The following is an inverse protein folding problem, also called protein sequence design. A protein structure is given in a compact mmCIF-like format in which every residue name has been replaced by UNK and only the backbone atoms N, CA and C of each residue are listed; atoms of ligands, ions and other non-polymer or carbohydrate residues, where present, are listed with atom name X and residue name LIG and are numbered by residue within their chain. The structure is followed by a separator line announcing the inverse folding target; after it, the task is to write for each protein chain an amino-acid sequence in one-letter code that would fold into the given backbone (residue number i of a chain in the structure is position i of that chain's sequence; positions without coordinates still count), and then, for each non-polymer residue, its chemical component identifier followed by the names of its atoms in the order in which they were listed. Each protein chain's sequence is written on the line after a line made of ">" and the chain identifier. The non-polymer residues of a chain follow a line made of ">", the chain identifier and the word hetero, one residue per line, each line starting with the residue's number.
data_IF_296733231316
#
_entry.id   IF_296733231316
#
_cell.length_a   1.000
_cell.length_b   1.000
_cell.length_c   1.000
_cell.angle_alpha   90.00
_cell.angle_beta   90.00
_cell.angle_gamma   90.00
#
_symmetry.space_group_name_H-M   'P 1'
#
loop_
_entity.id
_entity.type
_entity.pdbx_description
1 polymer ?
#
# COMPACT_ATOMS: atom_id res chain seq x y z
N UNK A 1 40.92 6.59 -13.46
CA UNK A 1 40.09 5.33 -12.50
C UNK A 1 39.52 5.88 -11.74
N UNK A 2 38.27 6.45 -12.65
CA UNK A 2 37.23 7.79 -12.23
C UNK A 2 36.19 6.61 -11.19
N UNK A 3 35.94 7.28 -9.95
CA UNK A 3 35.44 6.83 -8.52
C UNK A 3 33.96 7.51 -8.77
N UNK A 4 33.08 6.42 -8.48
CA UNK A 4 31.61 6.48 -8.73
C UNK A 4 30.86 7.48 -8.20
N UNK A 5 31.67 8.67 -7.46
CA UNK A 5 30.93 9.56 -6.84
C UNK A 5 30.49 10.36 -7.63
N UNK A 6 31.15 10.55 -8.61
CA UNK A 6 31.03 11.54 -9.76
C UNK A 6 29.59 11.43 -10.93
N UNK A 7 28.90 10.12 -10.62
CA UNK A 7 27.96 10.38 -11.79
C UNK A 7 26.57 10.77 -11.27
N UNK A 8 26.33 10.66 -10.12
CA UNK A 8 25.20 11.28 -9.48
C UNK A 8 25.35 12.80 -9.32
N UNK A 9 26.52 13.39 -9.59
CA UNK A 9 26.57 14.99 -8.91
C UNK A 9 26.27 15.99 -10.58
N UNK A 10 26.35 15.74 -11.26
CA UNK A 10 26.17 15.91 -13.15
C UNK A 10 25.04 15.99 -12.89
N UNK A 11 23.79 15.57 -12.48
CA UNK A 11 22.67 15.41 -13.43
C UNK A 11 21.67 16.23 -13.63
N UNK A 12 21.03 17.14 -14.00
CA UNK A 12 20.14 18.73 -14.03
C UNK A 12 18.99 17.87 -13.67
N UNK A 13 18.01 18.88 -13.01
CA UNK A 13 16.26 18.06 -13.03
C UNK A 13 16.04 17.89 -14.21
N UNK A 14 16.20 18.50 -15.23
CA UNK A 14 15.57 18.53 -16.61
C UNK A 14 16.26 17.33 -16.83
N UNK A 15 16.94 16.83 -16.89
CA UNK A 15 17.79 15.49 -17.02
C UNK A 15 17.24 14.26 -16.68
N UNK A 16 16.98 14.38 -15.68
CA UNK A 16 16.26 13.22 -14.67
C UNK A 16 14.94 13.13 -15.20
N UNK A 17 14.38 14.31 -14.84
CA UNK A 17 12.56 14.11 -15.63
C UNK A 17 13.00 13.57 -17.22
N UNK A 18 13.33 14.15 -18.10
CA UNK A 18 13.30 13.52 -19.40
C UNK A 18 13.60 11.44 -19.50
N UNK A 19 14.69 11.20 -18.69
CA UNK A 19 14.78 10.19 -18.41
C UNK A 19 14.18 9.37 -17.62
N UNK A 20 13.35 9.60 -16.74
CA UNK A 20 12.11 9.50 -16.31
C UNK A 20 11.04 8.87 -17.26
N UNK A 21 10.74 10.54 -18.13
CA UNK A 21 9.71 10.11 -18.81
C UNK A 21 10.05 8.72 -20.26
N UNK A 22 11.11 8.87 -20.38
CA UNK A 22 11.73 8.19 -21.20
C UNK A 22 11.84 6.45 -20.96
N UNK A 23 11.87 6.34 -19.29
CA UNK A 23 12.07 4.82 -18.81
C UNK A 23 10.68 4.07 -19.19
N UNK A 24 10.55 3.26 -20.38
CA UNK A 24 9.29 2.16 -20.35
C UNK A 24 9.22 1.22 -19.75
N UNK A 25 10.44 0.62 -18.83
CA UNK A 25 10.56 -0.14 -17.99
C UNK A 25 10.67 -0.08 -16.64
N UNK A 26 10.35 -1.46 -15.58
CA UNK A 26 10.67 -0.94 -14.30
C UNK A 26 11.99 -1.09 -14.13
N UNK A 27 12.72 -2.06 -14.60
CA UNK A 27 14.06 -1.85 -14.28
C UNK A 27 14.94 -1.19 -14.91
N UNK A 28 14.50 -0.03 -16.18
CA UNK A 28 15.03 1.08 -16.08
C UNK A 28 14.71 2.39 -15.30
N UNK A 29 13.97 2.52 -14.69
CA UNK A 29 13.12 3.17 -13.54
C UNK A 29 14.15 2.92 -12.35
N UNK A 30 14.43 1.49 -11.75
CA UNK A 30 15.10 0.90 -10.90
C UNK A 30 16.51 1.43 -11.30
N UNK A 31 16.99 1.53 -12.27
CA UNK A 31 18.08 2.20 -12.47
C UNK A 31 18.78 3.77 -12.51
N UNK A 32 17.57 3.96 -12.59
CA UNK A 32 17.27 5.99 -12.35
C UNK A 32 17.44 5.88 -11.26
N UNK A 33 16.36 5.18 -10.41
CA UNK A 33 16.23 5.33 -8.37
C UNK A 33 17.30 4.80 -7.91
N UNK A 34 18.38 3.95 -8.32
CA UNK A 34 18.87 3.35 -7.32
C UNK A 34 20.34 3.66 -6.80
N UNK A 35 21.28 4.71 -7.37
CA UNK A 35 22.16 5.41 -6.96
C UNK A 35 21.41 6.68 -6.19
N UNK A 36 19.94 7.31 -6.09
CA UNK A 36 19.65 8.20 -5.07
C UNK A 36 19.37 7.61 -3.99
N UNK A 37 18.52 6.26 -3.95
CA UNK A 37 18.53 5.17 -2.68
C UNK A 37 19.99 4.56 -1.95
N UNK A 38 21.29 4.35 -2.89
CA UNK A 38 22.61 4.01 -2.24
C UNK A 38 22.74 5.32 -1.46
N UNK A 39 22.48 6.54 -2.41
CA UNK A 39 22.92 7.49 -1.56
C UNK A 39 22.17 7.87 -0.30
N UNK A 40 20.91 7.63 -0.16
CA UNK A 40 19.85 7.91 0.87
C UNK A 40 20.90 6.73 2.27
N UNK A 41 20.92 4.91 1.74
CA UNK A 41 21.30 4.90 2.29
C UNK A 41 22.55 5.14 3.05
N UNK A 42 23.72 5.21 2.05
CA UNK A 42 25.22 5.67 2.67
C UNK A 42 25.13 6.82 3.77
N UNK A 43 24.18 7.50 4.01
CA UNK A 43 24.40 8.54 4.70
C UNK A 43 24.41 8.58 6.57
N UNK A 44 24.32 7.14 6.35
CA UNK A 44 24.44 6.92 7.96
C UNK A 44 23.30 7.71 8.87
N UNK A 45 23.43 6.69 9.63
CA UNK A 45 22.49 7.85 10.95
C UNK A 45 23.13 9.19 11.56
N UNK A 46 22.88 10.21 10.49
CA UNK A 46 23.29 11.54 11.12
C UNK A 46 23.01 12.31 11.72
N UNK A 47 22.87 13.09 12.90
CA UNK A 47 22.00 13.72 13.98
C UNK A 47 21.79 15.14 12.40
N UNK A 48 20.40 14.77 12.03
CA UNK A 48 19.74 15.64 10.84
C UNK A 48 18.78 16.61 11.58
N UNK A 49 19.30 17.70 11.66
CA UNK A 49 17.94 18.67 12.41
C UNK A 49 16.53 18.78 11.59
N UNK A 50 15.39 19.28 12.58
CA UNK A 50 14.25 19.87 11.73
C UNK A 50 14.65 20.71 10.92
N UNK A 51 15.23 21.77 10.90
CA UNK A 51 16.05 22.92 10.38
C UNK A 51 16.40 22.57 9.30
N UNK A 52 17.09 21.78 9.27
CA UNK A 52 17.98 21.03 7.61
C UNK A 52 16.67 20.80 6.64
N UNK A 53 15.71 20.34 6.53
CA UNK A 53 14.56 20.09 6.25
C UNK A 53 14.44 21.71 5.23
N UNK A 54 14.86 21.74 3.90
CA UNK A 54 14.31 22.84 3.47
C UNK A 54 13.00 22.81 2.33
N UNK A 55 12.48 21.64 1.76
CA UNK A 55 11.58 21.12 1.23
C UNK A 55 11.08 19.63 1.73
N UNK A 56 9.39 19.79 1.47
CA UNK A 56 8.64 18.81 1.68
C UNK A 56 8.30 18.45 0.24
N UNK A 57 8.18 17.41 -0.26
CA UNK A 57 6.95 16.46 -1.47
C UNK A 57 6.37 16.18 -0.85
N UNK A 58 5.06 16.31 -0.71
CA UNK A 58 4.10 15.37 -0.09
C UNK A 58 3.26 14.45 -1.70
N UNK A 59 3.72 13.77 -1.83
CA UNK A 59 3.04 12.51 -2.28
C UNK A 59 1.65 12.13 -1.57
N UNK A 60 0.45 12.56 -2.03
CA UNK A 60 -0.50 12.01 -1.96
C UNK A 60 -1.36 10.82 -2.41
N UNK A 61 -1.34 9.54 -2.35
CA UNK A 61 -2.17 8.32 -2.86
C UNK A 61 -3.58 8.16 -2.82
N UNK A 62 -4.27 7.58 -2.85
CA UNK A 62 -5.37 7.43 -3.33
C UNK A 62 -6.00 5.81 -2.54
N UNK A 63 -6.84 5.44 -1.96
CA UNK A 63 -7.83 4.58 -1.87
C UNK A 63 -7.54 2.97 -1.32
N UNK A 64 -5.99 2.84 -0.52
CA UNK A 64 -5.20 2.05 0.07
C UNK A 64 -5.35 2.06 1.38
N UNK A 65 -5.68 0.72 2.35
CA UNK A 65 -5.32 0.83 3.60
C UNK A 65 -3.81 0.36 3.87
N UNK A 66 -3.37 0.15 4.90
CA UNK A 66 -1.75 -0.11 5.37
C UNK A 66 -1.82 -1.67 5.13
N UNK A 67 -2.66 -2.33 5.88
CA UNK A 67 -3.08 -3.56 5.48
C UNK A 67 -2.51 -4.29 4.13
N UNK A 68 -3.07 -3.28 2.97
CA UNK A 68 -3.45 -4.20 1.98
C UNK A 68 -2.04 -3.46 0.87
N UNK A 69 -1.42 -2.89 1.50
CA UNK A 69 0.19 -2.70 0.73
C UNK A 69 0.99 -3.44 1.93
N UNK A 70 1.34 -3.33 3.01
CA UNK A 70 2.26 -3.42 4.12
C UNK A 70 1.84 -4.35 4.93
N UNK A 71 0.52 -5.33 4.95
CA UNK A 71 0.08 -6.49 6.07
C UNK A 71 1.41 -7.40 5.86
N UNK A 72 2.46 -7.64 4.99
CA UNK A 72 3.42 -8.77 4.85
C UNK A 72 4.49 -7.99 4.94
N UNK A 73 4.53 -7.13 5.82
CA UNK A 73 5.93 -6.64 5.87
C UNK A 73 6.73 -6.83 6.89
N UNK A 74 7.75 -7.07 7.43
CA UNK A 74 8.49 -7.48 8.20
C UNK A 74 8.76 -6.43 9.49
N UNK A 75 8.51 -6.62 10.58
CA UNK A 75 8.34 -5.85 12.02
C UNK A 75 6.83 -4.77 12.47
N UNK A 76 6.16 -5.14 10.98
CA UNK A 76 4.60 -4.56 11.87
C UNK A 76 3.96 -5.68 12.23
N UNK A 77 2.61 -4.60 12.86
CA UNK A 77 1.91 -5.14 13.41
C UNK A 77 0.44 -6.23 12.33
N UNK A 78 1.04 -6.54 11.55
CA UNK A 78 0.63 -7.51 10.20
C UNK A 78 -0.21 -8.59 10.26
N UNK A 79 0.22 -9.58 9.00
CA UNK A 79 -0.95 -10.50 8.70
C UNK A 79 -0.07 -11.53 9.68
N UNK A 80 0.86 -12.05 10.06
CA UNK A 80 1.65 -12.66 10.89
C UNK A 80 1.19 -12.46 12.57
N UNK A 81 0.42 -11.06 12.94
CA UNK A 81 0.04 -11.32 14.23
C UNK A 81 -0.83 -12.15 14.64
N UNK A 82 -0.70 -12.60 15.86
CA UNK A 82 -1.91 -14.09 16.42
C UNK A 82 -3.15 -12.65 16.78
N UNK A 83 -3.54 -12.37 15.93
CA UNK A 83 -5.38 -11.88 16.36
C UNK A 83 -6.41 -12.50 15.60
N UNK A 84 -7.71 -12.46 15.69
CA UNK A 84 -9.15 -12.69 15.52
C UNK A 84 -9.18 -11.80 14.50
N UNK A 85 -9.04 -10.49 14.20
CA UNK A 85 -9.55 -9.47 13.55
C UNK A 85 -9.32 -10.01 11.90
N UNK A 86 -8.00 -10.66 11.28
CA UNK A 86 -8.05 -11.24 10.01
C UNK A 86 -8.89 -12.29 9.64
N UNK A 87 -9.70 -12.53 10.44
CA UNK A 87 -11.06 -13.77 10.34
C UNK A 87 -12.16 -12.94 10.58
N UNK A 88 -12.76 -12.39 9.08
CA UNK A 88 -13.65 -11.28 8.66
C UNK A 88 -15.08 -12.55 8.21
N UNK A 89 -16.08 -12.25 9.16
CA UNK A 89 -17.00 -12.76 9.10
C UNK A 89 -17.89 -12.66 7.84
N UNK A 90 -19.29 -13.50 7.72
CA UNK A 90 -20.27 -13.11 6.91
C UNK A 90 -20.07 -14.02 5.19
N UNK A 91 -19.02 -14.32 4.33
CA UNK A 91 -18.85 -14.77 3.40
C UNK A 91 -18.28 -16.19 3.45
N UNK A 92 -18.32 -16.97 2.63
CA UNK A 92 -17.98 -18.22 2.26
C UNK A 92 -16.93 -18.40 0.89
N UNK A 93 -15.59 -18.23 1.07
CA UNK A 93 -14.64 -17.95 0.56
C UNK A 93 -14.63 -18.86 -0.87
N UNK A 94 -15.60 -20.17 -0.18
CA UNK A 94 -15.28 -21.96 -1.03
C UNK A 94 -16.50 -21.58 -2.33
N UNK A 95 -17.57 -21.44 -1.38
CA UNK A 95 -18.91 -20.80 -2.62
C UNK A 95 -18.91 -19.44 -3.04
N UNK A 96 -18.59 -18.06 -2.93
CA UNK A 96 -18.66 -17.43 -3.00
C UNK A 96 -19.35 -16.76 -3.20
N UNK A 97 -20.11 -16.49 -1.93
CA UNK A 97 -21.08 -16.13 -1.50
C UNK A 97 -21.33 -15.87 0.04
N UNK A 98 -22.55 -14.97 0.37
CA UNK A 98 -22.71 -14.02 1.91
C UNK A 98 -22.97 -15.83 2.99
N UNK A 99 -22.25 -16.11 3.77
CA UNK A 99 -22.76 -17.09 4.57
C UNK A 99 -22.57 -16.00 6.10
N UNK A 100 -23.55 -15.95 7.02
CA UNK A 100 -22.74 -14.96 8.24
C UNK A 100 -21.94 -16.51 8.99
N UNK A 101 -22.38 -17.42 8.87
CA UNK A 101 -21.19 -18.25 9.91
C UNK A 101 -19.60 -18.37 9.21
N UNK A 102 -19.73 -18.52 7.99
CA UNK A 102 -18.36 -18.27 7.36
C UNK A 102 -17.26 -16.87 7.89
N UNK A 103 -16.39 -17.75 7.97
CA UNK A 103 -15.29 -16.59 7.78
C UNK A 103 -14.22 -16.45 6.88
N UNK A 104 -13.61 -15.34 6.14
CA UNK A 104 -12.65 -15.06 5.45
C UNK A 104 -11.71 -14.42 6.20
N UNK A 105 -10.26 -15.03 5.35
CA UNK A 105 -8.85 -14.30 5.68
C UNK A 105 -8.85 -13.66 4.78
N UNK A 106 -7.97 -13.14 4.76
CA UNK A 106 -6.97 -11.74 3.77
C UNK A 106 -6.45 -12.52 3.09
N UNK A 107 -6.60 -12.17 1.71
CA UNK A 107 -5.75 -12.73 0.53
C UNK A 107 -4.84 -12.23 -0.62
N UNK A 108 -3.78 -12.96 -1.10
CA UNK A 108 -2.88 -11.99 -2.41
C UNK A 108 -4.14 -12.04 -3.36
N UNK A 109 -3.83 -10.41 -3.69
CA UNK A 109 -4.03 -10.11 -4.72
C UNK A 109 -2.52 -10.35 -5.71
N UNK A 110 -2.68 -11.88 -6.40
CA UNK A 110 -1.69 -11.26 -7.14
C UNK A 110 -1.57 -11.60 -8.67
N UNK A 111 -0.86 -10.11 -8.51
CA UNK A 111 -0.25 -9.67 -9.82
C UNK A 111 1.52 -10.53 -10.84
N UNK A 112 1.95 -11.47 -10.03
CA UNK A 112 2.86 -11.88 -10.95
C UNK A 112 2.68 -12.97 -11.81
N UNK A 113 1.11 -13.50 -12.30
CA UNK A 113 1.46 -14.96 -12.94
C UNK A 113 -0.16 -14.49 -14.15
N UNK A 114 0.42 -14.14 -15.04
CA UNK A 114 -0.72 -14.51 -16.35
C UNK A 114 -1.73 -15.62 -15.88
N UNK A 115 -3.07 -15.52 -16.28
CA UNK A 115 -4.07 -13.91 -16.99
C UNK A 115 -3.91 -13.55 -15.87
N UNK A 116 -3.70 -13.57 -14.11
CA UNK A 116 -4.40 -13.16 -13.14
C UNK A 116 -3.80 -11.51 -12.99
N UNK A 117 -3.04 -10.92 -13.71
CA UNK A 117 -2.88 -9.77 -13.89
C UNK A 117 -3.99 -8.86 -13.36
N UNK A 118 -5.10 -8.92 -13.61
CA UNK A 118 -6.42 -8.88 -12.51
C UNK A 118 -6.09 -8.09 -10.96
N UNK A 119 -4.77 -8.98 -10.57
CA UNK A 119 -4.87 -8.08 -8.93
C UNK A 119 -4.39 -6.77 -8.92
N UNK A 120 -3.67 -6.05 -10.09
CA UNK A 120 -3.61 -4.46 -9.96
C UNK A 120 -4.84 -3.84 -10.32
N UNK A 121 -5.91 -4.73 -10.70
CA UNK A 121 -7.46 -4.02 -11.39
C UNK A 121 -8.36 -4.26 -10.66
N UNK A 122 -8.28 -4.46 -9.33
CA UNK A 122 -9.22 -4.64 -8.20
C UNK A 122 -10.62 -3.50 -8.38
N UNK A 123 -11.72 -4.26 -8.19
CA UNK A 123 -13.27 -3.25 -8.20
C UNK A 123 -12.85 -2.45 -6.76
N UNK A 124 -12.75 -1.12 -6.61
CA UNK A 124 -13.13 -0.58 -5.49
C UNK A 124 -13.52 -0.73 -4.00
N UNK A 125 -13.15 -1.30 -3.09
CA UNK A 125 -14.16 -1.31 -2.00
C UNK A 125 -15.00 -0.09 -1.43
N UNK A 126 -16.48 -0.23 -1.27
CA UNK A 126 -17.39 1.06 -1.10
C UNK A 126 -16.21 1.57 0.38
N UNK A 127 -15.78 2.98 0.63
CA UNK A 127 -14.99 3.59 1.22
C UNK A 127 -15.60 4.79 1.48
N UNK A 128 -17.43 4.95 1.53
CA UNK A 128 -18.41 6.08 1.99
C UNK A 128 -17.84 5.84 3.76
N UNK A 129 -18.52 7.34 4.11
CA UNK A 129 -19.12 7.47 5.38
C UNK A 129 -19.87 6.18 6.04
N UNK A 130 -20.97 6.15 5.64
CA UNK A 130 -21.91 4.43 6.27
C UNK A 130 -21.24 3.56 6.01
N UNK A 131 -20.64 2.91 4.87
CA UNK A 131 -19.94 1.70 4.83
C UNK A 131 -18.56 1.77 5.71
N UNK A 132 -18.28 2.36 5.71
CA UNK A 132 -16.74 1.94 6.70
C UNK A 132 -17.00 2.10 8.24
N UNK A 133 -17.97 2.93 8.32
CA UNK A 133 -18.71 2.98 10.21
C UNK A 133 -19.23 1.44 10.21
N UNK A 134 -20.17 1.00 9.10
CA UNK A 134 -20.63 -0.11 9.50
C UNK A 134 -19.50 -1.52 10.03
N UNK A 135 -18.75 -1.43 9.00
CA UNK A 135 -17.32 -2.31 8.73
C UNK A 135 -16.38 -1.97 10.27
N UNK A 136 -15.97 -0.85 10.60
CA UNK A 136 -15.47 -0.62 11.98
C UNK A 136 -16.47 -1.06 13.08
N UNK A 137 -18.14 -1.19 12.88
CA UNK A 137 -18.68 -1.75 13.84
C UNK A 137 -18.18 -1.16 15.66
N UNK A 138 -18.76 -0.44 15.90
CA UNK A 138 -17.85 0.70 17.04
C UNK A 138 -17.06 0.18 17.60
N UNK A 139 -15.91 -0.37 16.93
CA UNK A 139 -14.27 -0.65 17.45
C UNK A 139 -14.14 -2.24 17.59
N UNK A 140 -15.16 -3.09 17.28
CA UNK A 140 -15.29 -4.01 16.94
C UNK A 140 -14.46 -4.93 15.49
N UNK A 141 -14.51 -3.71 14.28
CA UNK A 141 -13.64 -3.99 13.92
C UNK A 141 -14.22 -5.37 12.48
N UNK A 142 -15.08 -6.39 12.52
CA UNK A 142 -15.48 -7.51 12.47
C UNK A 142 -16.30 -7.30 11.32
N UNK A 143 -16.79 -6.43 10.98
CA UNK A 143 -17.79 -6.17 9.70
C UNK A 143 -17.79 -5.96 8.39
N UNK A 144 -16.32 -5.88 8.17
CA UNK A 144 -16.30 -5.79 6.62
C UNK A 144 -16.97 -6.25 5.74
N UNK A 145 -16.64 -7.66 5.71
CA UNK A 145 -17.95 -8.04 4.05
C UNK A 145 -19.04 -7.85 4.18
N UNK A 146 -19.61 -7.62 5.11
CA UNK A 146 -21.65 -7.62 5.67
C UNK A 146 -21.70 -5.93 4.81
N UNK A 147 -20.80 -5.25 5.51
CA UNK A 147 -21.06 -3.79 4.92
C UNK A 147 -20.77 -3.80 3.74
N UNK A 148 -19.51 -4.34 3.04
CA UNK A 148 -19.78 -4.43 1.53
C UNK A 148 -20.73 -4.67 0.79
N UNK A 149 -21.08 -5.71 1.47
CA UNK A 149 -22.71 -6.82 0.54
C UNK A 149 -23.66 -5.77 0.42
N UNK A 150 -23.67 -4.57 1.49
CA UNK A 150 -24.75 -3.23 1.45
C UNK A 150 -24.85 -2.52 0.28
N UNK A 151 -23.43 -2.96 -0.37
CA UNK A 151 -23.05 -1.70 -1.64
C UNK A 151 -22.32 -2.63 -3.18
N UNK A 152 -21.99 -3.39 -3.08
CA UNK A 152 -21.29 -3.80 -3.61
C UNK A 152 -21.67 -5.30 -4.17
N UNK A 153 -21.83 -6.00 -5.60
CA UNK A 153 -21.99 -6.64 -5.96
C UNK A 153 -21.43 -7.89 -5.29
N UNK A 154 -21.97 -9.13 -5.41
CA UNK A 154 -21.62 -10.34 -4.96
C UNK A 154 -20.05 -10.63 -5.02
N UNK A 155 -19.41 -10.66 -6.14
CA UNK A 155 -18.11 -10.53 -6.96
C UNK A 155 -17.34 -10.13 -6.30
N UNK A 156 -17.49 -8.70 -6.05
CA UNK A 156 -16.60 -7.82 -5.60
C UNK A 156 -16.53 -7.36 -3.91
N UNK A 157 -17.59 -8.12 -3.21
CA UNK A 157 -17.36 -7.71 -1.77
C UNK A 157 -16.07 -8.35 -1.17
N UNK A 158 -15.28 -9.15 -1.65
CA UNK A 158 -13.99 -10.23 -0.91
C UNK A 158 -13.01 -9.35 -1.62
N UNK A 159 -13.10 -8.23 -2.11
CA UNK A 159 -11.85 -7.24 -2.80
C UNK A 159 -11.20 -6.34 -1.26
N UNK A 160 -12.70 -5.99 -0.46
CA UNK A 160 -11.89 -5.47 0.52
C UNK A 160 -10.99 -6.14 1.63
N UNK A 161 -10.74 -7.36 1.37
CA UNK A 161 -9.36 -8.35 2.34
C UNK A 161 -8.30 -8.78 1.35
N UNK A 162 -8.45 -8.08 -0.02
CA UNK A 162 -7.38 -8.16 -0.72
C UNK A 162 -6.12 -7.77 -0.36
N UNK A 163 -4.76 -8.62 -0.48
CA UNK A 163 -3.68 -7.19 0.14
C UNK A 163 -2.81 -8.13 -0.82
N UNK A 164 -1.59 -7.27 -1.24
CA UNK A 164 -0.21 -7.45 -2.18
C UNK A 164 1.00 -7.83 -1.28
N UNK A 165 1.58 -8.74 -2.03
CA UNK A 165 2.62 -8.44 -1.10
C UNK A 165 4.47 -8.06 -1.98
N UNK A 166 5.52 -8.11 -1.28
CA UNK A 166 6.81 -7.66 -1.78
C UNK A 166 6.64 -7.97 -3.51
N UNK A 167 6.26 -9.24 -4.39
CA UNK A 167 6.29 -9.71 -5.62
C UNK A 167 5.34 -8.79 -6.31
N UNK A 168 4.26 -8.16 -5.69
CA UNK A 168 3.17 -7.53 -6.45
C UNK A 168 3.68 -5.87 -6.24
N UNK A 169 4.46 -5.70 -5.08
CA UNK A 169 4.54 -4.09 -5.01
C UNK A 169 5.94 -3.68 -4.52
N UNK A 170 7.11 -3.98 -5.70
CA UNK A 170 8.42 -4.18 -5.22
C UNK A 170 8.76 -3.09 -5.01
N UNK A 171 8.62 -1.54 -5.82
CA UNK A 171 8.80 -0.47 -5.41
C UNK A 171 8.32 0.20 -3.95
N UNK A 172 7.09 -0.11 -3.57
CA UNK A 172 6.48 0.09 -2.25
C UNK A 172 7.50 -0.36 -1.55
N UNK A 173 7.42 -1.34 -1.07
CA UNK A 173 8.03 -2.61 -0.38
C UNK A 173 9.83 -1.90 0.03
N UNK A 174 10.07 -1.88 -1.63
CA UNK A 174 12.23 -1.50 -1.61
C UNK A 174 11.56 0.10 -0.81
N UNK A 175 10.73 1.45 -1.10
CA UNK A 175 11.08 2.14 -0.11
C UNK A 175 10.58 2.33 1.36
N UNK A 176 9.98 1.04 1.44
CA UNK A 176 9.68 0.78 3.10
C UNK A 176 10.81 0.28 3.75
N UNK A 177 11.66 -0.60 3.05
CA UNK A 177 12.98 -1.09 3.35
C UNK A 177 13.67 0.43 4.23
N UNK A 178 13.87 1.02 2.72
CA UNK A 178 15.24 2.04 2.64
C UNK A 178 14.52 3.29 3.69
N UNK A 179 13.23 3.26 3.90
CA UNK A 179 12.63 4.69 4.76
C UNK A 179 11.95 4.89 6.01
N UNK A 180 11.63 5.49 6.92
CA UNK A 180 10.66 5.08 7.73
C UNK A 180 9.04 4.77 7.13
N UNK A 181 8.53 3.60 7.75
CA UNK A 181 7.17 3.83 7.71
C UNK A 181 6.37 3.97 8.96
N UNK A 182 5.45 4.30 9.25
CA UNK A 182 4.19 4.74 10.35
C UNK A 182 3.03 3.93 9.92
N UNK A 183 2.89 2.69 11.18
CA UNK A 183 2.05 1.48 10.75
C UNK A 183 1.04 1.88 11.53
N UNK A 184 1.18 3.26 12.36
CA UNK A 184 0.21 3.56 13.08
C UNK A 184 -0.11 5.23 12.45
N UNK A 185 -0.28 5.25 11.38
CA UNK A 185 -0.79 6.43 10.85
C UNK A 185 -2.60 6.07 10.06
N UNK A 186 -3.10 6.95 11.05
CA UNK A 186 -4.69 7.03 10.64
C UNK A 186 -5.06 8.08 9.76
N UNK A 187 -6.13 7.71 9.03
CA UNK A 187 -7.17 8.99 8.27
C UNK A 187 -7.63 10.21 9.50
N UNK A 188 -7.68 11.66 9.08
CA UNK A 188 -8.65 12.04 10.22
C UNK A 188 -9.75 11.82 10.14
N UNK A 189 -10.46 11.11 9.62
CA UNK A 189 -12.28 10.69 9.74
C UNK A 189 -12.24 9.13 8.73
N UNK A 190 -12.75 8.23 9.24
CA UNK A 190 -12.88 7.45 8.98
C UNK A 190 -14.08 7.53 7.60
N UNK A 191 -14.12 7.73 6.46
CA UNK A 191 -14.88 8.13 5.57
C UNK A 191 -13.65 8.56 4.07
N UNK A 192 -14.59 9.02 3.06
CA UNK A 192 -14.20 8.73 1.66
C UNK A 192 -12.75 9.97 1.59
N UNK A 193 -12.54 10.17 0.34
CA UNK A 193 -11.69 11.05 0.07
C UNK A 193 -11.54 12.26 0.34
N UNK A 194 -12.60 12.99 0.27
CA UNK A 194 -13.12 14.33 0.43
C UNK A 194 -12.63 14.90 1.43
N UNK A 195 -13.15 14.45 3.01
CA UNK A 195 -12.98 15.28 4.22
C UNK A 195 -11.47 14.90 4.33
N UNK A 196 -10.87 13.83 3.72
CA UNK A 196 -9.79 13.61 4.48
C UNK A 196 -8.51 14.53 3.81
N UNK A 197 -8.96 15.32 3.00
CA UNK A 197 -8.01 16.23 2.07
C UNK A 197 -8.68 18.11 2.30
N UNK A 198 -8.90 18.21 3.46
CA UNK A 198 -9.45 19.56 3.47
C UNK A 198 -8.51 20.18 4.56
#
# INVERSE_FOLDING_TARGET
>A
MMTWADAVDKMSRREFLAKLAAATSTGALMSLAGPVIEKAYGAGPCSGHLTDIEHIVLLMQENRSFDHYFGTLSDVEGFDTPTPLFAQKGWNPRTQAPDPASTTPPFRLDTTRPPLLNGACVNDPDHGWATLHDSWNGGANDNWLPAQARTRSAANIPATLGYHTRDDLPIHFLLADTFTVCDHYFCSVIGPTFPNRL
#
